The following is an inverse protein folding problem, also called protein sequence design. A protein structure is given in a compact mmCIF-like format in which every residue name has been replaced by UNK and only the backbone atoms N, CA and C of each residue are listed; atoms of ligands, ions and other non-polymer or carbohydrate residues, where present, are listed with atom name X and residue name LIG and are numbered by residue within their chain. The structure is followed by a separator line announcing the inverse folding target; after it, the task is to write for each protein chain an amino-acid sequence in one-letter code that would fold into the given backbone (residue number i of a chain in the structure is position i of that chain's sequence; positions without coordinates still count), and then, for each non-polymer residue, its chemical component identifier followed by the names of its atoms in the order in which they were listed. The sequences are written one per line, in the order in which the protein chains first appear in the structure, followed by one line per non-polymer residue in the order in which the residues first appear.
data_IF_847496512372
#
_entry.id   IF_847496512372
#
_cell.length_a   1.000
_cell.length_b   1.000
_cell.length_c   1.000
_cell.angle_alpha   90.00
_cell.angle_beta   90.00
_cell.angle_gamma   90.00
#
_symmetry.space_group_name_H-M   'P 1'
#
loop_
_entity.id
_entity.type
_entity.pdbx_description
1 polymer ?
#
# COMPACT_ATOMS: atom_id res chain seq x y z
N UNK A 1 5.71 6.73 -13.79
CA UNK A 1 5.41 8.02 -12.97
C UNK A 1 5.64 8.16 -12.03
N UNK A 2 6.09 9.35 -11.48
CA UNK A 2 6.55 9.52 -9.87
C UNK A 2 5.37 10.58 -9.30
N UNK A 3 4.85 10.12 -8.36
CA UNK A 3 3.63 11.38 -7.64
C UNK A 3 4.29 12.60 -6.71
N UNK A 4 3.72 13.47 -6.79
CA UNK A 4 3.97 14.29 -5.22
C UNK A 4 3.20 14.17 -4.18
N UNK A 5 3.53 13.93 -2.73
CA UNK A 5 2.87 14.17 -2.11
C UNK A 5 1.37 15.03 -2.52
N UNK A 6 1.41 16.44 -2.85
CA UNK A 6 0.03 16.81 -2.98
C UNK A 6 -0.80 16.09 -4.04
N UNK A 7 -0.45 14.91 -5.28
CA UNK A 7 -1.10 14.06 -5.84
C UNK A 7 -1.40 12.57 -4.85
N UNK A 8 -0.84 12.14 -4.11
CA UNK A 8 -1.15 11.16 -3.42
C UNK A 8 -1.76 11.47 -1.97
N UNK A 9 -2.28 12.87 -1.76
CA UNK A 9 -3.58 13.12 -1.18
C UNK A 9 -4.58 13.44 -1.69
N UNK A 10 -4.56 13.86 -3.27
CA UNK A 10 -5.11 13.87 -3.70
C UNK A 10 -5.99 12.44 -4.32
N UNK A 11 -5.54 11.35 -4.69
CA UNK A 11 -5.54 9.93 -4.23
C UNK A 11 -6.44 9.27 -3.08
N UNK A 12 -5.59 9.64 -2.08
CA UNK A 12 -6.48 9.76 -0.87
C UNK A 12 -7.47 9.97 -1.07
N UNK A 13 -7.85 10.99 -1.18
CA UNK A 13 -9.28 11.80 -1.58
C UNK A 13 -10.14 11.40 -1.99
N UNK A 14 -9.92 10.81 -3.68
CA UNK A 14 -10.50 9.97 -4.66
C UNK A 14 -11.04 8.77 -4.00
N UNK A 15 -9.99 8.05 -3.09
CA UNK A 15 -10.10 6.64 -2.66
C UNK A 15 -11.12 6.20 -1.96
N UNK A 16 -11.35 7.11 -0.74
CA UNK A 16 -12.56 7.67 0.09
C UNK A 16 -13.45 7.86 -0.85
N UNK A 17 -13.86 8.57 -1.73
CA UNK A 17 -15.31 8.32 -2.01
C UNK A 17 -15.37 7.49 -3.20
N UNK A 18 -14.23 7.10 -3.85
CA UNK A 18 -14.81 5.67 -4.75
C UNK A 18 -14.97 3.89 -3.94
N UNK A 19 -14.30 4.24 -3.15
CA UNK A 19 -14.56 2.79 -1.74
C UNK A 19 -16.19 2.81 -1.36
N UNK A 20 -16.98 3.58 -1.42
CA UNK A 20 -18.50 2.97 -1.44
C UNK A 20 -18.20 3.07 0.24
N UNK A 21 -17.46 4.26 1.17
CA UNK A 21 -17.61 3.66 2.38
C UNK A 21 -16.45 2.79 3.07
N UNK A 22 -15.73 1.96 2.27
CA UNK A 22 -14.71 1.23 2.62
C UNK A 22 -13.88 1.20 2.44
N UNK A 23 -12.58 0.42 2.86
CA UNK A 23 -11.23 -0.19 2.46
C UNK A 23 -10.05 0.99 3.00
N UNK A 24 -11.22 1.32 4.62
CA UNK A 24 -10.16 1.77 5.66
C UNK A 24 -10.51 3.78 5.98
N UNK A 25 -10.33 3.21 6.95
CA UNK A 25 -10.64 5.28 7.70
C UNK A 25 -9.93 6.09 7.36
N UNK A 26 -10.67 7.43 7.00
CA UNK A 26 -9.90 8.81 6.44
C UNK A 26 -8.88 9.11 7.56
N UNK A 27 -9.16 8.60 9.08
CA UNK A 27 -8.00 8.72 10.47
C UNK A 27 -6.97 8.36 10.16
N UNK A 28 -6.88 6.91 9.20
CA UNK A 28 -5.22 6.12 8.58
C UNK A 28 -4.91 6.77 7.69
N UNK A 29 -4.98 8.26 6.94
CA UNK A 29 -4.49 8.37 6.33
C UNK A 29 -2.97 8.83 6.42
N UNK A 30 -3.45 10.29 7.10
CA UNK A 30 -1.76 10.90 7.60
C UNK A 30 -0.84 9.62 8.29
N UNK A 31 -1.21 8.89 9.00
CA UNK A 31 -0.48 8.00 9.71
C UNK A 31 0.69 7.07 8.85
N UNK A 32 -0.57 6.86 7.60
CA UNK A 32 0.17 5.78 6.95
C UNK A 32 0.67 6.88 5.43
N UNK A 33 0.67 8.08 5.19
CA UNK A 33 1.32 8.78 4.21
C UNK A 33 2.72 9.04 4.76
N UNK A 34 2.53 9.40 6.39
CA UNK A 34 4.27 9.41 6.95
C UNK A 34 5.08 8.45 6.84
N UNK A 35 4.71 7.03 6.78
CA UNK A 35 5.64 5.99 6.37
C UNK A 35 6.00 5.74 4.96
N UNK A 36 5.47 6.48 3.83
CA UNK A 36 5.74 6.24 2.59
C UNK A 36 6.58 6.98 2.09
N UNK A 37 8.25 5.88 1.65
CA UNK A 37 9.37 7.03 0.62
C UNK A 37 8.74 7.13 -0.79
N UNK A 38 8.55 8.58 -0.69
CA UNK A 38 7.96 9.13 -2.29
C UNK A 38 9.23 9.14 -3.42
N UNK A 39 10.51 9.39 -2.64
CA UNK A 39 11.60 9.44 -3.75
C UNK A 39 11.67 7.66 -4.52
N UNK A 40 11.51 6.99 -4.28
CA UNK A 40 11.69 5.72 -4.70
C UNK A 40 10.09 5.02 -5.26
N UNK A 41 9.33 5.89 -5.10
CA UNK A 41 7.85 5.50 -5.50
C UNK A 41 7.53 5.59 -7.20
N UNK A 42 7.39 4.53 -7.90
CA UNK A 42 6.75 4.88 -9.32
C UNK A 42 5.35 3.69 -9.64
N UNK A 43 4.48 4.40 -10.20
CA UNK A 43 3.12 3.66 -11.03
C UNK A 43 3.27 3.54 -11.95
N UNK A 44 3.31 2.20 -12.51
CA UNK A 44 3.32 1.54 -13.70
C UNK A 44 1.91 1.86 -14.39
N UNK A 45 1.46 1.42 -15.57
CA UNK A 45 0.32 0.79 -16.09
C UNK A 45 0.82 -0.59 -15.98
N UNK A 46 -0.76 -1.43 -15.84
CA UNK A 46 -0.54 -3.37 -16.32
C UNK A 46 -0.08 -3.06 -17.46
N UNK A 47 -0.27 -2.79 -19.03
CA UNK A 47 -0.24 -2.70 -20.16
C UNK A 47 1.61 -2.58 -20.21
N UNK A 48 2.16 -1.97 -19.11
CA UNK A 48 3.85 -2.10 -19.41
C UNK A 48 4.42 -3.52 -18.30
N UNK A 49 3.77 -3.86 -17.73
CA UNK A 49 4.36 -5.48 -16.85
C UNK A 49 3.63 -6.52 -17.74
N UNK A 50 5.11 -7.56 -17.74
CA UNK A 50 5.05 -8.42 -18.87
C UNK A 50 4.36 -9.56 -17.75
N UNK A 51 3.86 -10.67 -18.91
CA UNK A 51 2.95 -11.82 -18.74
C UNK A 51 3.73 -12.56 -17.71
N UNK A 52 4.74 -12.68 -18.02
CA UNK A 52 5.74 -13.79 -16.91
C UNK A 52 6.10 -12.92 -15.17
N UNK A 53 5.89 -11.97 -15.32
CA UNK A 53 6.44 -10.70 -13.90
C UNK A 53 5.54 -11.28 -13.09
N UNK A 54 5.91 -11.45 -11.37
CA UNK A 54 4.99 -11.49 -10.52
C UNK A 54 4.33 -10.50 -10.00
N UNK A 55 3.29 -9.94 -9.47
CA UNK A 55 3.14 -8.89 -8.67
C UNK A 55 2.89 -9.40 -7.24
N UNK A 56 3.03 -8.61 -5.92
CA UNK A 56 2.23 -8.81 -4.96
C UNK A 56 1.31 -8.29 -4.14
N UNK A 57 0.27 -8.71 -3.96
CA UNK A 57 -1.06 -7.77 -3.42
C UNK A 57 -0.72 -7.13 -1.87
N UNK A 58 -0.89 -6.13 -1.38
CA UNK A 58 -0.72 -5.65 -0.43
C UNK A 58 -1.98 -5.13 0.07
N UNK A 59 -2.49 -5.30 1.36
CA UNK A 59 -3.91 -5.24 2.21
C UNK A 59 -3.87 -5.10 3.27
N UNK A 60 -4.57 -4.49 4.18
CA UNK A 60 -4.89 -4.44 5.87
C UNK A 60 -6.15 -5.60 5.84
N UNK A 61 -6.53 -6.24 6.53
CA UNK A 61 -7.78 -6.94 7.00
C UNK A 61 -7.98 -7.11 8.97
N UNK A 62 -8.95 -6.25 9.01
CA UNK A 62 -9.00 -6.30 10.48
C UNK A 62 -10.32 -5.82 10.72
N UNK A 63 -10.52 -5.54 12.11
CA UNK A 63 -11.42 -5.17 12.76
C UNK A 63 -11.17 -2.87 12.65
N UNK A 64 -11.73 -2.23 11.92
CA UNK A 64 -11.34 -0.87 11.55
C UNK A 64 -11.64 -0.45 13.29
N UNK A 65 -12.72 -0.61 14.42
CA UNK A 65 -11.83 -0.65 15.75
C UNK A 65 -11.04 -0.69 16.45
N UNK A 66 -9.78 -1.59 15.85
CA UNK A 66 -8.74 -1.95 15.82
C UNK A 66 -7.39 -1.09 15.51
N UNK A 67 -8.06 -0.29 14.87
CA UNK A 67 -7.19 0.27 13.51
C UNK A 67 -7.04 1.84 13.83
N UNK A 68 -6.88 2.12 15.21
CA UNK A 68 -6.23 3.58 15.53
C UNK A 68 -5.41 3.89 15.16
N UNK A 69 -5.44 5.47 15.07
CA UNK A 69 -3.86 5.88 14.45
C UNK A 69 -2.89 5.78 14.71
N UNK A 70 -2.46 5.23 16.12
CA UNK A 70 -1.07 4.90 16.38
C UNK A 70 -0.94 3.46 16.29
N UNK A 71 -1.66 2.66 16.59
CA UNK A 71 -1.94 1.25 16.12
C UNK A 71 -1.36 1.13 14.88
N UNK A 72 -2.04 1.97 13.47
CA UNK A 72 -1.72 1.61 12.26
C UNK A 72 -0.44 1.97 11.81
N UNK A 73 -0.03 3.28 12.48
CA UNK A 73 1.64 3.29 12.28
C UNK A 73 2.59 2.51 12.96
N UNK A 74 2.02 1.90 14.58
CA UNK A 74 3.06 0.86 15.20
C UNK A 74 3.18 -0.16 14.71
N UNK A 75 1.49 -0.88 14.45
CA UNK A 75 1.67 -2.75 14.28
C UNK A 75 1.62 -2.82 12.78
N UNK A 76 0.30 -2.17 11.98
CA UNK A 76 -0.26 -2.21 10.73
C UNK A 76 1.07 -1.67 9.81
N UNK A 77 1.94 -0.78 9.48
CA UNK A 77 2.61 -0.53 8.73
C UNK A 77 4.12 -1.68 8.56
N UNK A 78 4.54 -1.91 10.05
CA UNK A 78 5.66 -2.54 10.75
C UNK A 78 5.17 -4.04 9.92
N UNK A 79 4.12 -4.41 10.43
CA UNK A 79 3.60 -6.10 10.09
C UNK A 79 3.72 -6.28 8.42
N UNK A 80 3.24 -5.18 8.04
CA UNK A 80 2.94 -4.99 6.17
C UNK A 80 4.60 -5.38 5.71
N UNK A 81 5.08 -4.11 5.85
CA UNK A 81 6.60 -4.85 5.81
C UNK A 81 7.60 -6.40 5.88
N UNK A 82 7.05 -6.40 6.96
CA UNK A 82 7.43 -7.89 7.72
C UNK A 82 7.18 -9.30 6.74
N UNK A 83 5.45 -9.11 6.62
CA UNK A 83 4.93 -9.77 5.64
C UNK A 83 5.49 -9.59 4.54
N UNK A 84 5.45 -8.52 3.66
CA UNK A 84 5.85 -8.35 2.19
C UNK A 84 7.27 -9.11 2.14
N UNK A 85 7.89 -8.29 2.99
CA UNK A 85 9.50 -9.11 2.93
C UNK A 85 9.40 -11.05 3.08
N UNK A 86 8.89 -11.35 3.85
CA UNK A 86 8.68 -13.59 4.25
C UNK A 86 8.29 -13.82 3.02
N UNK A 87 7.56 -12.65 2.18
CA UNK A 87 6.81 -13.65 1.24
C UNK A 87 7.57 -13.16 -0.02
N UNK A 88 8.06 -12.45 -0.37
CA UNK A 88 9.47 -11.86 -1.21
C UNK A 88 10.28 -13.54 -1.53
N UNK A 89 11.11 -13.08 0.26
CA UNK A 89 12.22 -14.28 0.41
C UNK A 89 11.39 -15.80 -0.34
N UNK A 90 10.61 -16.17 0.40
CA UNK A 90 10.27 -17.21 -0.01
C UNK A 90 9.40 -17.50 -1.56
N UNK A 91 9.13 -16.46 -2.60
CA UNK A 91 8.85 -16.49 -4.17
C UNK A 91 9.73 -16.16 -4.86
N UNK A 92 10.22 -14.89 -4.77
CA UNK A 92 11.41 -14.27 -4.94
C UNK A 92 12.88 -14.88 -5.32
N UNK A 93 13.18 -14.89 -3.69
CA UNK A 93 14.38 -15.07 -3.08
C UNK A 93 14.78 -14.47 -2.32
N UNK A 94 15.77 -14.74 -1.66
CA UNK A 94 15.94 -13.98 0.06
C UNK A 94 16.87 -12.25 -0.06
N UNK A 95 17.24 -12.26 -1.56
CA UNK A 95 17.86 -10.88 -2.13
C UNK A 95 17.19 -10.34 -2.90
N UNK A 96 15.86 -10.64 -3.46
CA UNK A 96 14.96 -10.10 -4.20
C UNK A 96 13.74 -9.43 -3.34
N UNK A 97 12.95 -8.86 -4.44
CA UNK A 97 11.68 -8.09 -3.62
C UNK A 97 10.73 -8.49 -5.02
N UNK A 98 9.26 -8.45 -4.58
CA UNK A 98 8.49 -8.49 -5.92
C UNK A 98 8.97 -7.04 -6.20
N UNK A 99 9.02 -7.16 -7.77
CA UNK A 99 9.01 -5.79 -8.98
C UNK A 99 7.97 -4.91 -8.64
N UNK A 100 6.73 -5.13 -8.57
CA UNK A 100 5.35 -4.65 -8.62
C UNK A 100 4.57 -4.81 -7.18
N UNK A 101 3.69 -4.26 -6.90
CA UNK A 101 2.99 -4.11 -5.65
C UNK A 101 1.61 -3.64 -6.03
N UNK A 102 0.27 -4.60 -5.69
CA UNK A 102 -0.66 -4.04 -6.15
C UNK A 102 -1.66 -3.57 -4.97
N UNK A 103 -2.60 -2.56 -5.01
CA UNK A 103 -4.04 -2.34 -4.27
C UNK A 103 -4.74 -3.63 -4.40
N UNK A 104 -5.61 -3.94 -3.33
CA UNK A 104 -6.63 -4.70 -3.59
C UNK A 104 -7.91 -4.51 -3.86
N UNK A 105 -8.42 -2.96 -3.32
CA UNK A 105 -9.45 -2.44 -3.87
C UNK A 105 -8.99 -0.98 -3.73
N UNK A 106 -10.15 -0.46 -4.14
CA UNK A 106 -10.25 1.37 -4.07
C UNK A 106 -10.36 1.69 -2.38
N UNK A 107 -9.81 2.34 -1.62
CA UNK A 107 -10.25 2.88 -0.51
C UNK A 107 -8.74 3.14 0.17
N UNK A 108 -8.84 4.25 1.54
CA UNK A 108 -7.49 5.03 2.25
C UNK A 108 -6.51 4.18 2.42
N UNK A 109 -6.76 3.04 3.30
CA UNK A 109 -5.78 1.87 3.53
C UNK A 109 -5.11 0.79 2.80
N UNK A 110 -6.39 0.48 1.85
CA UNK A 110 -5.49 -0.63 0.38
C UNK A 110 -5.33 0.23 -0.25
N UNK A 111 -5.43 1.74 -0.88
CA UNK A 111 -4.57 2.55 -2.01
C UNK A 111 -2.93 2.73 -1.05
N UNK A 112 -2.88 3.05 0.38
CA UNK A 112 -1.49 3.43 0.98
C UNK A 112 -0.90 2.23 0.99
N UNK A 113 -0.94 1.18 2.35
CA UNK A 113 -0.47 -0.14 2.35
C UNK A 113 0.50 -0.20 1.15
N UNK A 114 -0.10 -0.44 -0.23
CA UNK A 114 1.01 -1.53 -1.18
C UNK A 114 2.38 -0.34 -1.40
N UNK A 115 1.95 1.19 -1.34
CA UNK A 115 3.17 2.08 -1.36
C UNK A 115 3.86 1.73 -0.10
N UNK A 116 3.58 1.49 1.04
CA UNK A 116 5.23 1.51 2.06
C UNK A 116 5.76 0.07 1.99
N UNK A 117 5.32 -0.76 0.98
CA UNK A 117 6.26 -1.62 0.34
C UNK A 117 6.68 -1.81 -0.84
N UNK A 118 6.39 -0.72 -1.78
CA UNK A 118 6.59 -0.19 -3.01
C UNK A 118 8.31 0.14 -3.19
#
# INVERSE_FOLDING_TARGET
MKLTLTELKDIVNGACIYASGGGGSIDMAQPLLDQIKLDDLEIVNLGDVNDEEMLAVSAGAGSPASATADQVVDELAKATIAAFKSLSDRVVGEANFFKYVAAIETGIGNTLLPLIVA
#
